data_IF_227499110064
#
_entry.id   IF_227499110064
#
_cell.length_a   1.000
_cell.length_b   1.000
_cell.length_c   1.000
_cell.angle_alpha   90.00
_cell.angle_beta   90.00
_cell.angle_gamma   90.00
#
_symmetry.space_group_name_H-M   'P 1'
#
loop_
_entity.id
_entity.type
_entity.pdbx_description
1 polymer ?
#
# COMPACT_ATOMS: atom_id res chain seq x y z
N UNK A 1 18.03 11.80 -1.33
CA UNK A 1 17.42 10.22 -0.76
C UNK A 1 18.09 9.41 -0.89
N UNK A 2 18.63 8.87 -2.49
CA UNK A 2 18.56 7.69 -2.24
C UNK A 2 19.91 7.59 -1.38
N UNK A 3 21.05 8.36 -0.80
CA UNK A 3 22.00 8.43 0.78
C UNK A 3 21.03 8.42 1.83
N UNK A 4 19.85 8.41 2.17
CA UNK A 4 19.27 7.99 3.40
C UNK A 4 19.14 6.84 3.63
N UNK A 5 19.05 6.18 2.43
CA UNK A 5 18.74 4.45 2.39
C UNK A 5 19.64 3.45 2.84
N UNK A 6 21.34 4.03 3.14
CA UNK A 6 22.18 2.96 3.02
C UNK A 6 22.31 2.57 4.88
N UNK A 7 21.62 3.27 5.55
CA UNK A 7 21.71 2.96 7.15
C UNK A 7 20.76 2.94 7.84
N UNK A 8 20.26 1.51 8.58
CA UNK A 8 18.64 1.42 9.11
C UNK A 8 18.12 -0.01 9.28
N UNK A 9 19.00 -1.36 8.20
CA UNK A 9 18.08 -2.08 7.69
C UNK A 9 17.90 -3.43 8.60
N UNK A 10 18.04 -3.33 9.93
CA UNK A 10 18.33 -4.65 10.92
C UNK A 10 17.19 -4.74 11.29
N UNK A 11 16.78 -3.37 12.42
CA UNK A 11 15.91 -3.52 13.25
C UNK A 11 14.40 -3.23 12.76
N UNK A 12 13.98 -2.21 11.37
CA UNK A 12 13.37 -1.70 10.31
C UNK A 12 12.50 -3.30 10.26
N UNK A 13 13.71 -4.59 9.52
CA UNK A 13 12.86 -5.51 9.52
C UNK A 13 12.17 -6.15 10.24
N UNK A 14 12.29 -6.65 11.19
CA UNK A 14 11.64 -7.47 12.31
C UNK A 14 10.07 -6.54 12.54
N UNK A 15 10.12 -5.14 12.50
CA UNK A 15 8.90 -4.52 12.67
C UNK A 15 8.25 -4.64 11.56
N UNK A 16 8.69 -4.76 10.57
CA UNK A 16 7.50 -4.82 8.99
C UNK A 16 7.43 -6.25 9.02
N UNK A 17 8.12 -7.27 9.53
CA UNK A 17 7.93 -8.68 9.06
C UNK A 17 6.58 -8.92 10.28
N UNK A 18 6.62 -8.19 11.91
CA UNK A 18 5.86 -9.18 12.25
C UNK A 18 4.01 -7.77 11.93
N UNK A 19 4.49 -6.58 11.22
CA UNK A 19 2.90 -6.03 10.97
C UNK A 19 2.61 -6.49 10.04
N UNK A 20 3.00 -7.50 8.86
CA UNK A 20 2.67 -8.20 7.76
C UNK A 20 1.94 -9.15 8.51
N UNK A 21 2.96 -9.90 9.02
CA UNK A 21 1.92 -11.35 10.09
C UNK A 21 0.51 -10.77 10.48
N UNK A 22 0.84 -9.31 11.52
CA UNK A 22 0.21 -9.35 11.72
C UNK A 22 -1.73 -8.54 10.72
N UNK A 23 -0.79 -8.44 10.08
CA UNK A 23 -2.15 -8.07 9.00
C UNK A 23 -2.92 -9.21 8.34
N UNK A 24 -2.20 -9.97 7.98
CA UNK A 24 -2.40 -11.43 7.98
C UNK A 24 -3.38 -12.19 8.38
N UNK A 25 -3.07 -11.83 9.74
CA UNK A 25 -4.03 -12.68 10.76
C UNK A 25 -5.15 -12.17 11.12
N UNK A 26 -5.37 -10.55 10.70
CA UNK A 26 -6.71 -9.97 10.71
C UNK A 26 -7.62 -10.43 9.43
N UNK A 27 -6.44 -10.67 8.38
CA UNK A 27 -7.38 -10.79 7.08
C UNK A 27 -8.11 -12.37 6.67
N UNK A 28 -7.51 -13.10 7.94
CA UNK A 28 -7.88 -14.70 7.77
C UNK A 28 -9.19 -14.45 8.99
N UNK A 29 -9.11 -13.86 9.90
CA UNK A 29 -10.19 -13.40 10.88
C UNK A 29 -11.85 -12.42 10.46
N UNK A 30 -10.95 -11.55 10.11
CA UNK A 30 -12.31 -10.09 9.75
C UNK A 30 -12.64 -10.23 8.25
N UNK A 31 -11.56 -10.81 7.46
CA UNK A 31 -11.92 -11.08 5.95
C UNK A 31 -13.06 -11.54 5.06
N UNK A 32 -13.34 -10.94 4.21
CA UNK A 32 -12.49 -10.72 3.02
C UNK A 32 -12.68 -9.43 2.60
N UNK A 33 -11.41 -8.53 2.63
CA UNK A 33 -11.27 -7.41 2.50
C UNK A 33 -11.31 -6.93 0.86
N UNK A 34 -12.15 -6.33 0.38
CA UNK A 34 -11.87 -6.13 -1.04
C UNK A 34 -10.94 -5.22 -1.82
N UNK A 35 -10.32 -3.72 -0.76
CA UNK A 35 -9.44 -3.45 -0.84
C UNK A 35 -8.75 -2.49 0.27
N UNK A 36 -7.26 -2.33 0.15
CA UNK A 36 -6.37 -1.41 1.14
C UNK A 36 -6.78 -0.22 0.90
N UNK A 37 -5.99 0.95 1.98
CA UNK A 37 -5.43 2.34 2.32
C UNK A 37 -4.39 2.68 3.20
N UNK A 38 -3.63 2.88 2.53
CA UNK A 38 -1.89 3.15 3.15
C UNK A 38 -1.94 4.64 2.82
N UNK A 39 -1.37 4.84 4.31
CA UNK A 39 -1.07 6.51 4.36
C UNK A 39 0.42 6.69 4.69
N UNK A 40 1.12 7.10 4.53
CA UNK A 40 2.45 7.29 4.74
C UNK A 40 3.39 6.10 4.90
N UNK A 41 3.97 5.71 6.25
CA UNK A 41 4.59 4.52 5.98
C UNK A 41 3.64 2.99 6.36
N UNK A 42 1.93 3.21 6.22
CA UNK A 42 1.57 2.57 6.19
C UNK A 42 1.26 2.08 4.52
N UNK A 43 1.59 3.43 3.71
CA UNK A 43 1.58 3.05 2.22
C UNK A 43 2.82 1.91 2.17
N UNK A 44 3.77 1.39 2.60
CA UNK A 44 4.96 1.17 2.42
C UNK A 44 4.41 -0.01 2.35
N UNK A 45 3.78 -0.33 3.88
CA UNK A 45 3.41 -1.58 4.50
C UNK A 45 2.26 -1.99 3.74
N UNK A 46 1.25 -1.68 3.26
CA UNK A 46 0.09 -2.33 2.74
C UNK A 46 0.73 -2.53 1.03
N UNK A 47 1.74 -1.95 0.39
CA UNK A 47 2.39 -2.41 -0.58
C UNK A 47 3.21 -3.33 -0.49
N UNK A 48 3.66 -3.46 0.59
CA UNK A 48 4.56 -4.83 1.30
C UNK A 48 4.15 -6.07 1.02
N UNK A 49 2.11 -5.87 1.62
CA UNK A 49 1.71 -6.85 1.85
C UNK A 49 1.02 -7.52 0.48
N UNK A 50 0.77 -6.56 -0.43
CA UNK A 50 0.07 -7.01 -1.93
C UNK A 50 1.22 -7.70 -2.40
N UNK A 51 2.35 -7.40 -2.44
CA UNK A 51 3.46 -8.23 -3.06
C UNK A 51 3.97 -9.54 -2.59
N UNK A 52 3.62 -9.79 -1.04
CA UNK A 52 3.54 -10.81 0.03
C UNK A 52 2.29 -11.79 -0.09
N UNK A 53 1.20 -10.79 -0.86
CA UNK A 53 0.08 -12.01 -0.86
C UNK A 53 0.38 -12.46 -2.44
N UNK A 54 0.69 -11.32 -3.15
CA UNK A 54 1.18 -12.31 -5.15
C UNK A 54 2.19 -13.63 -4.31
N UNK A 55 3.31 -13.09 -4.39
CA UNK A 55 3.88 -14.51 -3.65
C UNK A 55 3.63 -15.59 -2.88
N UNK A 56 2.38 -15.34 -1.65
CA UNK A 56 1.55 -16.65 -1.49
C UNK A 56 0.91 -16.84 -2.65
N UNK A 57 0.14 -16.22 -3.26
CA UNK A 57 -0.55 -16.90 -4.44
C UNK A 57 0.17 -17.99 -5.98
N UNK A 58 1.38 -17.41 -5.78
CA UNK A 58 2.39 -18.66 -7.01
C UNK A 58 3.06 -19.31 -6.06
N UNK A 59 3.20 -19.49 -4.50
CA UNK A 59 4.14 -20.14 -4.03
C UNK A 59 2.74 -21.70 -3.64
N UNK A 60 1.88 -21.00 -2.84
CA UNK A 60 0.82 -21.88 -1.88
C UNK A 60 -0.29 -22.00 -2.93
N UNK A 61 -0.77 -21.44 -4.19
CA UNK A 61 -2.35 -21.21 -4.75
C UNK A 61 -3.17 -20.73 -3.98
N UNK A 62 -2.86 -19.52 -3.07
CA UNK A 62 -4.14 -19.03 -2.87
C UNK A 62 -4.27 -17.72 -3.21
N UNK A 63 -5.86 -17.58 -3.59
CA UNK A 63 -6.12 -16.46 -4.33
C UNK A 63 -5.83 -15.07 -3.54
N UNK A 64 -4.48 -14.37 -3.92
CA UNK A 64 -5.16 -12.70 -3.51
C UNK A 64 -6.59 -12.16 -2.91
N UNK A 65 -6.88 -11.75 -1.88
CA UNK A 65 -8.00 -11.41 -0.96
C UNK A 65 -8.25 -9.47 -1.58
N UNK A 66 -6.52 -9.03 -2.13
CA UNK A 66 -7.39 -7.59 -1.91
C UNK A 66 -7.61 -7.64 -3.62
N UNK A 67 -7.91 -6.40 -4.08
CA UNK A 67 -8.28 -6.47 -5.77
C UNK A 67 -8.13 -4.42 -5.81
N UNK A 68 -7.59 -3.61 -5.21
CA UNK A 68 -7.50 -2.33 -5.25
C UNK A 68 -6.94 -2.11 -4.19
N UNK A 69 -5.92 -0.73 -4.25
CA UNK A 69 -5.41 -0.12 -3.19
C UNK A 69 -4.75 0.78 -3.29
N UNK A 70 -5.29 2.10 -2.44
CA UNK A 70 -4.92 3.47 -2.68
C UNK A 70 -3.66 3.75 -1.44
N UNK A 71 -2.80 4.79 -1.79
CA UNK A 71 -1.60 4.95 -1.00
C UNK A 71 -1.98 6.42 -1.18
N UNK A 72 -1.54 6.99 -0.08
CA UNK A 72 -1.26 9.01 0.13
C UNK A 72 -0.28 8.88 0.74
N UNK A 73 0.74 9.57 0.04
CA UNK A 73 1.87 10.28 0.71
C UNK A 73 2.62 9.55 1.18
N UNK A 74 2.91 8.17 0.33
CA UNK A 74 3.29 7.32 0.66
C UNK A 74 4.85 6.67 0.69
N UNK A 75 5.49 5.89 0.80
CA UNK A 75 7.23 5.20 0.66
C UNK A 75 6.51 4.26 -0.22
N UNK A 76 7.86 3.58 -1.19
CA UNK A 76 7.97 2.37 -2.15
C UNK A 76 7.84 1.31 -1.03
N UNK A 77 6.83 0.07 -1.63
CA UNK A 77 6.99 -0.96 -0.70
C UNK A 77 8.46 -1.55 -0.46
N UNK A 78 8.52 -2.48 0.03
CA UNK A 78 9.70 -3.89 0.45
C UNK A 78 9.60 -5.01 -0.12
N UNK A 79 10.50 -5.52 -0.83
CA UNK A 79 10.60 -6.80 -1.20
C UNK A 79 9.94 -7.63 -0.16
N UNK A 80 8.84 -8.84 -0.04
CA UNK A 80 8.85 -9.54 0.97
C UNK A 80 9.73 -10.58 1.72
N UNK A 81 10.43 -11.03 0.86
CA UNK A 81 11.81 -11.48 1.04
C UNK A 81 13.00 -10.96 1.59
N UNK A 82 13.55 -10.02 0.86
CA UNK A 82 14.48 -9.12 1.19
C UNK A 82 14.45 -7.98 2.40
N UNK A 83 12.95 -7.46 2.26
CA UNK A 83 13.07 -6.44 3.28
C UNK A 83 13.60 -4.92 2.54
N UNK A 84 14.61 -5.37 0.89
CA UNK A 84 14.75 -3.90 0.64
C UNK A 84 13.79 -2.99 -0.08
N UNK A 85 14.13 -1.89 -0.31
CA UNK A 85 12.85 -0.75 -0.96
C UNK A 85 12.87 -1.58 -2.67
N UNK A 86 11.64 -1.55 -2.90
CA UNK A 86 11.30 -1.84 -4.13
C UNK A 86 11.25 -0.49 -5.21
N UNK A 87 12.58 -0.40 -6.20
CA UNK A 87 12.03 0.62 -6.56
C UNK A 87 11.91 0.43 -7.94
N UNK A 88 11.57 0.76 -8.81
CA UNK A 88 11.01 0.87 -10.30
C UNK A 88 12.18 0.71 -11.40
N UNK A 89 13.73 1.07 -10.67
CA UNK A 89 14.35 1.30 -12.14
C UNK A 89 15.61 0.13 -11.23
N UNK A 90 15.59 -0.30 -10.08
CA UNK A 90 16.03 -1.64 -9.68
C UNK A 90 15.66 -3.03 -9.38
N UNK A 91 14.04 -3.04 -9.79
CA UNK A 91 13.37 -4.30 -9.45
C UNK A 91 12.02 -4.37 -10.20
N UNK A 92 11.73 -5.72 -11.04
CA UNK A 92 10.96 -6.09 -11.94
C UNK A 92 9.71 -6.49 -10.77
N UNK A 93 9.96 -6.17 -9.45
CA UNK A 93 8.61 -6.73 -8.99
C UNK A 93 7.03 -5.30 -9.09
N UNK A 94 5.99 -5.94 -9.27
CA UNK A 94 5.07 -5.02 -9.49
C UNK A 94 3.89 -5.27 -8.76
N UNK A 95 2.75 -4.41 -8.07
CA UNK A 95 1.55 -4.50 -7.40
C UNK A 95 0.47 -4.84 -9.04
N UNK A 96 0.14 -6.32 -9.25
CA UNK A 96 -0.45 -6.91 -10.01
C UNK A 96 -2.24 -5.90 -9.94
N UNK A 97 -2.75 -5.75 -8.68
CA UNK A 97 -4.10 -5.00 -8.80
C UNK A 97 -3.88 -3.42 -9.48
N UNK A 98 -5.51 -3.05 -8.72
CA UNK A 98 -5.68 -1.56 -9.36
C UNK A 98 -5.09 -0.99 -8.13
N UNK A 99 -4.33 -0.07 -8.53
CA UNK A 99 -3.40 0.91 -7.51
C UNK A 99 -3.99 2.35 -7.76
N UNK A 100 -4.17 2.88 -6.75
CA UNK A 100 -4.00 4.39 -7.05
C UNK A 100 -2.92 4.76 -6.40
N UNK A 101 -2.07 5.66 -6.81
CA UNK A 101 -0.36 7.00 -5.89
C UNK A 101 -0.95 8.38 -5.64
N UNK A 102 -1.56 8.60 -4.89
CA UNK A 102 -1.52 10.27 -4.29
C UNK A 102 -0.10 11.01 -3.76
N UNK A 103 0.36 10.62 -4.49
CA UNK A 103 2.15 11.17 -4.24
C UNK A 103 2.46 12.95 -3.21
N UNK A 104 1.81 14.05 -4.14
CA UNK A 104 1.71 14.98 -3.94
C UNK A 104 -0.10 16.04 -4.14
N UNK A 105 -0.09 16.54 -2.97
CA UNK A 105 -1.29 17.41 -3.33
C UNK A 105 -1.30 18.54 -4.39
N UNK A 106 -2.20 18.59 -5.09
CA UNK A 106 -2.88 19.65 -5.78
C UNK A 106 -2.80 20.28 -4.60
N UNK A 107 -2.12 21.38 -4.53
CA UNK A 107 -2.21 22.24 -3.46
C UNK A 107 -3.57 22.61 -2.75
N UNK A 108 -4.07 21.62 -1.71
CA UNK A 108 -4.70 21.86 -1.10
C UNK A 108 -4.51 22.62 0.22
N UNK A 109 -4.58 24.41 0.25
CA UNK A 109 -3.83 24.79 1.63
C UNK A 109 -5.29 24.25 2.44
N UNK A 110 -5.27 23.22 3.08
CA UNK A 110 -5.54 22.79 4.48
C UNK A 110 -4.44 23.36 5.84
N UNK A 111 -3.70 24.07 5.25
CA UNK A 111 -3.07 24.95 6.76
C UNK A 111 -2.24 23.84 7.59
N UNK A 112 -1.99 22.64 6.93
CA UNK A 112 -1.29 21.57 7.97
C UNK A 112 -0.40 21.00 7.45
N UNK A 113 0.49 19.96 7.56
CA UNK A 113 1.39 19.32 6.94
C UNK A 113 1.06 17.93 6.89
N UNK A 114 1.79 17.08 7.57
CA UNK A 114 1.96 15.77 7.14
C UNK A 114 0.49 15.24 7.70
N UNK A 115 -0.65 15.20 7.79
CA UNK A 115 -2.07 14.97 8.10
C UNK A 115 -3.03 14.42 6.72
N UNK A 116 -3.64 13.80 6.80
CA UNK A 116 -4.63 13.09 6.08
C UNK A 116 -5.86 14.73 6.27
N UNK A 117 -6.39 14.66 4.80
CA UNK A 117 -6.93 15.74 4.40
C UNK A 117 -8.32 15.18 5.15
N UNK A 118 -8.73 16.66 5.16
CA UNK A 118 -9.92 16.57 6.17
C UNK A 118 -11.42 17.55 5.40
N UNK A 119 -10.70 18.75 4.48
CA UNK A 119 -11.26 19.45 4.21
C UNK A 119 -13.09 18.78 3.24
N UNK A 120 -13.80 19.06 3.41
CA UNK A 120 -14.88 18.66 2.49
C UNK A 120 -15.10 18.37 0.79
N UNK A 121 -14.47 19.31 0.11
CA UNK A 121 -14.11 19.17 -1.19
C UNK A 121 -12.86 17.56 -1.65
N UNK A 122 -11.95 17.71 -0.95
CA UNK A 122 -11.19 16.70 -1.02
C UNK A 122 -11.63 15.15 -0.61
N UNK A 123 -12.39 15.05 0.50
CA UNK A 123 -12.88 13.96 0.82
C UNK A 123 -14.75 13.82 0.16
N UNK A 124 -14.62 14.77 -0.52
CA UNK A 124 -15.63 14.06 -1.82
C UNK A 124 -15.20 13.71 -2.85
N UNK A 125 -13.95 14.37 -3.56
CA UNK A 125 -13.02 13.85 -4.71
C UNK A 125 -12.28 12.39 -4.11
N UNK A 126 -11.99 12.21 -3.03
CA UNK A 126 -11.41 10.81 -2.68
C UNK A 126 -12.71 9.92 -2.75
N UNK A 127 -14.25 10.28 -2.16
CA UNK A 127 -14.80 9.45 -2.21
C UNK A 127 -15.24 9.23 -3.62
N UNK A 128 -15.32 9.70 -4.34
CA UNK A 128 -15.60 9.50 -6.10
C UNK A 128 -14.70 8.63 -6.33
N UNK A 129 -13.28 8.55 -6.63
CA UNK A 129 -12.07 7.67 -6.88
C UNK A 129 -12.11 6.52 -6.96
N UNK A 130 -12.98 6.27 -5.25
CA UNK A 130 -12.21 5.18 -4.39
C UNK A 130 -13.79 4.63 -5.20
N UNK A 131 -14.96 4.79 -5.08
CA UNK A 131 -16.52 4.90 -5.91
C UNK A 131 -15.98 4.00 -7.33
N UNK A 132 -15.21 5.03 -7.94
CA UNK A 132 -14.94 4.35 -9.81
C UNK A 132 -14.31 2.87 -9.07
N UNK A 133 -13.25 3.12 -8.70
CA UNK A 133 -12.13 1.97 -8.37
C UNK A 133 -13.15 0.68 -7.93
N UNK A 134 -14.07 0.59 -6.90
CA UNK A 134 -15.00 -0.31 -6.81
C UNK A 134 -15.66 -0.77 -8.29
N UNK A 135 -16.42 0.06 -8.80
CA UNK A 135 -17.46 -0.18 -9.74
C UNK A 135 -16.50 -0.86 -10.85
N UNK A 136 -15.10 -0.18 -11.20
CA UNK A 136 -13.90 -0.91 -12.38
C UNK A 136 -13.82 -2.39 -11.65
N UNK A 137 -13.79 -2.96 -10.80
CA UNK A 137 -13.76 -4.31 -10.02
C UNK A 137 -14.50 -4.80 -9.99
N UNK A 138 -15.83 -4.46 -9.91
CA UNK A 138 -17.06 -5.30 -10.19
C UNK A 138 -18.02 -5.83 -11.88
N UNK A 139 -16.53 -5.26 -12.93
CA UNK A 139 -17.03 -5.44 -13.96
C UNK A 139 -15.98 -6.51 -14.95
N UNK A 140 -14.76 -6.42 -14.14
CA UNK A 140 -13.48 -7.29 -14.47
C UNK A 140 -14.21 -9.21 -13.53
#
# INVERSE_FOLDING_TARGET
>A
MRELMKEGVASSVLSTDRSIQYLFDIMEKEGPFEGIIGYSEGATVAGTLLLAEQMRAEKLGREPMFKCAIFFAGWPPLDPTTYAMVLSDESDLMINIHTCHINTAYLFDHGKGHTLPREKGVIKELGDVIRTMIADVSEA
#
